data_IF_991864473169
#
_entry.id   IF_991864473169
#
_cell.length_a   1.000
_cell.length_b   1.000
_cell.length_c   1.000
_cell.angle_alpha   90.00
_cell.angle_beta   90.00
_cell.angle_gamma   90.00
#
_symmetry.space_group_name_H-M   'P 1'
#
loop_
_entity.id
_entity.type
_entity.pdbx_description
1 polymer ?
#
# COMPACT_ATOMS: atom_id res chain seq x y z
N UNK A 1 -12.56 4.15 -7.99
CA UNK A 1 -13.31 3.52 -7.40
C UNK A 1 -14.52 4.64 -6.84
N UNK A 2 -14.48 5.80 -6.52
CA UNK A 2 -15.61 7.00 -6.20
C UNK A 2 -16.94 6.52 -6.98
N UNK A 3 -16.55 7.22 -8.54
CA UNK A 3 -17.42 7.01 -9.29
C UNK A 3 -18.42 5.53 -9.22
N UNK A 4 -17.96 3.92 -9.53
CA UNK A 4 -18.29 2.87 -9.49
C UNK A 4 -18.79 2.91 -7.48
N UNK A 5 -18.61 3.40 -6.75
CA UNK A 5 -19.31 3.16 -5.24
C UNK A 5 -20.23 4.08 -5.51
N UNK A 6 -20.34 4.72 -5.89
CA UNK A 6 -22.17 5.35 -6.00
C UNK A 6 -22.67 4.99 -7.32
N UNK A 7 -22.76 4.65 -8.00
CA UNK A 7 -23.38 4.17 -9.16
C UNK A 7 -23.20 2.82 -9.41
N UNK A 8 -22.78 2.35 -9.29
CA UNK A 8 -22.71 0.46 -9.74
C UNK A 8 -21.33 0.30 -8.23
N UNK A 9 -22.05 0.02 -6.71
CA UNK A 9 -21.77 -0.74 -6.19
C UNK A 9 -21.12 -2.04 -6.69
N UNK A 10 -21.87 -3.07 -7.00
CA UNK A 10 -21.77 -4.10 -7.45
C UNK A 10 -19.75 -4.11 -8.31
N UNK A 11 -19.77 -3.50 -9.25
CA UNK A 11 -18.89 -3.20 -10.08
C UNK A 11 -17.55 -2.58 -8.84
N UNK A 12 -17.79 -1.91 -8.46
CA UNK A 12 -16.94 -1.43 -6.87
C UNK A 12 -15.90 -2.29 -6.57
N UNK A 13 -17.22 -3.62 -5.59
CA UNK A 13 -17.09 -4.67 -4.86
C UNK A 13 -16.23 -5.59 -5.27
N UNK A 14 -16.01 -5.70 -6.94
CA UNK A 14 -15.69 -6.37 -7.61
C UNK A 14 -14.18 -6.48 -7.65
N UNK A 15 -14.07 -5.04 -8.00
CA UNK A 15 -12.71 -4.49 -8.27
C UNK A 15 -11.63 -3.87 -6.92
N UNK A 16 -12.24 -4.00 -5.82
CA UNK A 16 -11.50 -4.61 -4.37
C UNK A 16 -11.38 -6.06 -4.44
N UNK A 17 -12.85 -7.28 -4.78
CA UNK A 17 -12.51 -8.24 -4.45
C UNK A 17 -11.03 -8.94 -5.58
N UNK A 18 -11.07 -8.40 -6.58
CA UNK A 18 -9.47 -8.17 -7.29
C UNK A 18 -8.14 -8.41 -6.42
N UNK A 19 -8.58 -7.35 -5.52
CA UNK A 19 -6.94 -6.89 -4.99
C UNK A 19 -7.32 -7.83 -3.89
N UNK A 20 -8.12 -8.30 -2.70
CA UNK A 20 -8.05 -9.18 -2.08
C UNK A 20 -7.94 -10.54 -2.65
N UNK A 21 -8.09 -11.18 -3.89
CA UNK A 21 -7.80 -12.28 -4.22
C UNK A 21 -6.26 -12.77 -4.62
N UNK A 22 -5.65 -11.41 -4.37
CA UNK A 22 -4.01 -11.27 -4.79
C UNK A 22 -3.00 -10.90 -3.94
N UNK A 23 -3.76 -10.93 -2.30
CA UNK A 23 -2.77 -10.79 -1.67
C UNK A 23 -1.73 -11.52 -1.57
N UNK A 24 -1.83 -12.72 -1.72
CA UNK A 24 -0.20 -13.30 -2.23
C UNK A 24 0.42 -13.12 -2.93
N UNK A 25 -0.03 -12.72 -4.02
CA UNK A 25 1.20 -11.96 -5.28
C UNK A 25 1.57 -10.62 -4.89
N UNK A 26 0.77 -9.97 -3.70
CA UNK A 26 1.57 -8.91 -3.26
C UNK A 26 2.28 -8.98 -2.28
N UNK A 27 2.19 -10.30 -1.60
CA UNK A 27 3.02 -11.02 -0.51
C UNK A 27 4.01 -11.33 -0.66
N UNK A 28 4.50 -11.91 -2.00
CA UNK A 28 5.44 -12.63 -2.78
C UNK A 28 5.95 -11.55 -3.32
N UNK A 29 5.68 -10.79 -3.75
CA UNK A 29 6.24 -9.22 -4.58
C UNK A 29 7.03 -8.62 -3.27
N UNK A 30 6.85 -8.21 -2.02
CA UNK A 30 7.25 -7.89 -0.94
C UNK A 30 8.17 -8.82 -0.35
N UNK A 31 8.51 -10.00 -0.64
CA UNK A 31 9.41 -11.03 -0.26
C UNK A 31 10.54 -10.96 -1.33
N UNK A 32 10.12 -10.95 -2.58
CA UNK A 32 11.50 -10.32 -3.48
C UNK A 32 12.32 -9.53 -3.23
N UNK A 33 11.34 -8.35 -2.96
CA UNK A 33 12.25 -7.48 -2.49
C UNK A 33 12.99 -6.85 -1.12
N UNK A 34 12.97 -8.13 -0.52
CA UNK A 34 13.14 -8.52 1.37
C UNK A 34 12.52 -7.81 2.07
N UNK A 35 11.50 -7.41 1.47
CA UNK A 35 10.52 -6.37 2.77
C UNK A 35 9.56 -7.52 3.00
N UNK A 36 8.56 -6.93 4.14
CA UNK A 36 7.78 -8.02 4.96
C UNK A 36 6.03 -7.45 4.48
N UNK A 37 5.07 -8.04 4.66
CA UNK A 37 3.45 -7.54 4.60
C UNK A 37 3.13 -7.86 2.83
N UNK A 38 1.97 -7.19 2.50
CA UNK A 38 1.82 -6.76 1.45
C UNK A 38 2.71 -5.69 0.68
N UNK A 39 3.29 -5.61 -0.32
CA UNK A 39 3.39 -4.64 -1.36
C UNK A 39 2.87 -4.69 -2.99
N UNK A 40 2.14 -4.54 -3.24
CA UNK A 40 1.27 -4.62 -4.31
C UNK A 40 1.83 -3.77 -5.26
N UNK A 41 2.34 -4.91 -6.23
CA UNK A 41 2.57 -3.88 -7.88
C UNK A 41 2.04 -2.79 -8.14
N UNK A 42 3.18 -2.04 -8.57
CA UNK A 42 2.96 -0.79 -9.13
C UNK A 42 1.83 -1.43 -10.75
N UNK A 43 2.21 -2.42 -11.30
CA UNK A 43 1.13 -2.96 -12.36
C UNK A 43 0.91 -4.10 -11.92
N UNK A 44 -0.86 -4.19 -12.21
CA UNK A 44 -0.84 -5.75 -11.80
C UNK A 44 -1.90 -6.08 -12.72
N UNK A 45 -1.47 -7.44 -13.42
CA UNK A 45 -1.99 -8.12 -14.07
C UNK A 45 -3.28 -9.31 -13.92
N UNK A 46 -3.10 -10.63 -14.52
CA UNK A 46 -4.37 -11.78 -14.00
C UNK A 46 -3.36 -12.32 -12.95
N UNK A 47 -2.27 -12.59 -12.05
CA UNK A 47 -1.62 -12.95 -11.08
C UNK A 47 -1.39 -12.08 -10.10
N UNK A 48 -1.29 -11.32 -9.90
CA UNK A 48 -1.13 -10.27 -8.81
C UNK A 48 0.07 -9.69 -8.04
N UNK A 49 1.26 -10.40 -9.45
CA UNK A 49 2.72 -9.98 -9.43
C UNK A 49 3.39 -8.66 -10.11
N UNK A 50 3.86 -8.49 -10.43
CA UNK A 50 4.66 -6.96 -10.70
C UNK A 50 4.78 -7.24 -12.24
N UNK A 51 4.29 -6.13 -12.63
CA UNK A 51 4.23 -6.32 -14.15
C UNK A 51 4.58 -4.92 -14.93
N UNK A 52 4.45 -4.05 -13.82
CA UNK A 52 6.01 -2.70 -14.43
C UNK A 52 7.12 -3.03 -14.93
N UNK A 53 7.72 -2.36 -15.80
CA UNK A 53 8.84 -2.44 -16.92
C UNK A 53 10.34 -1.89 -15.92
N UNK A 54 10.99 -3.48 -15.88
CA UNK A 54 12.43 -2.69 -15.48
C UNK A 54 13.37 -1.49 -15.83
N UNK A 55 12.89 -1.21 -17.15
CA UNK A 55 14.02 -0.32 -18.23
C UNK A 55 12.50 0.28 -19.24
N UNK A 56 12.80 1.12 -19.37
CA UNK A 56 12.00 2.16 -20.53
C UNK A 56 13.01 2.56 -21.60
N UNK A 57 12.30 3.27 -22.73
CA UNK A 57 12.90 3.69 -24.10
C UNK A 57 13.10 5.12 -23.71
N UNK A 58 13.69 5.80 -23.94
CA UNK A 58 14.06 7.02 -23.96
C UNK A 58 13.41 7.71 -25.51
N UNK A 59 12.29 8.03 -26.01
CA UNK A 59 11.90 8.31 -27.23
C UNK A 59 12.84 9.83 -27.92
N UNK A 60 13.46 10.39 -26.90
CA UNK A 60 14.39 11.44 -27.60
C UNK A 60 16.14 10.94 -28.18
N UNK A 61 16.06 10.64 -27.09
CA UNK A 61 17.76 9.94 -27.55
C UNK A 61 18.16 8.22 -28.01
N UNK A 62 16.53 7.52 -27.90
CA UNK A 62 16.99 6.43 -28.31
C UNK A 62 17.67 4.99 -27.08
N UNK A 63 17.80 5.95 -25.77
CA UNK A 63 18.63 4.99 -25.11
C UNK A 63 17.35 4.56 -24.22
N UNK A 64 18.05 2.91 -23.65
CA UNK A 64 17.55 2.71 -22.37
C UNK A 64 17.70 2.98 -21.44
N UNK A 65 17.00 3.62 -20.45
CA UNK A 65 17.54 3.80 -19.23
C UNK A 65 16.33 2.71 -18.20
N UNK A 66 17.05 2.51 -16.90
CA UNK A 66 16.64 2.24 -15.91
C UNK A 66 14.64 2.81 -15.13
N UNK A 67 13.43 1.75 -15.14
CA UNK A 67 12.60 2.53 -14.49
C UNK A 67 12.39 2.18 -13.31
N UNK A 68 12.26 3.16 -12.22
CA UNK A 68 12.34 3.33 -11.22
C UNK A 68 10.60 3.24 -11.12
N UNK A 69 9.30 3.08 -11.74
CA UNK A 69 8.05 3.03 -11.49
C UNK A 69 7.81 2.03 -9.94
N UNK A 70 8.40 0.90 -9.95
CA UNK A 70 8.24 0.42 -8.78
C UNK A 70 8.53 0.71 -7.54
N UNK A 71 9.22 2.12 -7.23
CA UNK A 71 9.24 2.69 -5.97
C UNK A 71 7.81 4.00 -5.96
N UNK A 72 6.96 3.53 -6.43
CA UNK A 72 5.61 4.16 -6.34
C UNK A 72 4.87 2.73 -5.67
N UNK A 73 5.35 2.80 -4.72
CA UNK A 73 4.73 1.36 -3.69
C UNK A 73 3.11 2.04 -2.96
N UNK A 74 3.06 4.00 -2.83
CA UNK A 74 2.09 4.34 -2.28
C UNK A 74 0.51 3.53 -2.92
N UNK A 75 0.85 2.97 -4.23
CA UNK A 75 -0.45 1.93 -4.64
C UNK A 75 -1.37 1.16 -3.95
N UNK A 76 -0.07 0.67 -2.46
CA UNK A 76 -1.12 -0.10 -1.85
C UNK A 76 -1.72 0.20 -0.39
N UNK A 77 -0.80 1.80 -0.69
CA UNK A 77 -1.72 2.86 0.13
C UNK A 77 -3.17 3.15 -0.12
N UNK A 78 -3.34 3.27 -1.43
CA UNK A 78 -4.30 3.65 -2.30
C UNK A 78 -5.38 2.34 -2.24
N UNK A 79 -4.99 1.37 -2.94
CA UNK A 79 -5.82 0.08 -2.70
C UNK A 79 -6.19 0.18 -1.24
N UNK A 80 -5.62 0.13 0.33
CA UNK A 80 -6.51 0.44 1.66
C UNK A 80 -7.63 1.37 1.29
N UNK A 81 -7.24 2.96 0.89
CA UNK A 81 -8.17 4.21 0.66
C UNK A 81 -9.48 3.37 -0.20
N UNK A 82 -9.41 2.65 -1.19
CA UNK A 82 -10.42 2.90 -2.11
C UNK A 82 -11.67 1.53 -1.58
N UNK A 83 -10.50 0.77 -0.66
CA UNK A 83 -11.46 -0.01 0.17
C UNK A 83 -12.62 0.88 1.58
N UNK A 84 -11.91 1.73 1.86
CA UNK A 84 -12.08 2.94 2.53
C UNK A 84 -13.52 3.40 2.22
N UNK A 85 -13.32 3.85 0.79
CA UNK A 85 -13.88 4.75 -0.12
C UNK A 85 -15.56 3.74 -0.19
N UNK A 86 -14.94 2.89 -0.72
CA UNK A 86 -16.01 1.63 -1.16
C UNK A 86 -17.30 1.48 0.24
N UNK A 87 -16.24 1.45 1.53
CA UNK A 87 -17.32 1.21 2.76
C UNK A 87 -17.97 2.33 3.47
N UNK A 88 -17.58 3.73 3.20
CA UNK A 88 -18.27 4.94 3.76
C UNK A 88 -19.12 4.93 2.41
N UNK A 89 -18.97 4.97 1.46
CA UNK A 89 -20.17 5.48 0.35
C UNK A 89 -21.34 4.05 0.42
N UNK A 90 -21.17 2.80 0.81
CA UNK A 90 -22.35 1.83 0.07
C UNK A 90 -22.60 0.96 1.47
N UNK A 91 -21.59 1.91 2.92
CA UNK A 91 -22.48 1.20 3.82
C UNK A 91 -22.09 -0.36 4.11
N UNK A 92 -21.00 -1.22 3.19
CA UNK A 92 -21.24 -2.46 2.94
C UNK A 92 -19.58 -2.54 3.80
N UNK A 93 -19.94 -3.13 4.84
CA UNK A 93 -18.35 -3.32 5.32
C UNK A 93 -17.73 -5.07 5.00
N UNK A 94 -18.89 -5.74 4.41
CA UNK A 94 -18.95 -6.96 4.41
C UNK A 94 -17.56 -7.95 3.83
N UNK A 95 -16.84 -7.05 3.09
CA UNK A 95 -15.69 -7.06 2.53
C UNK A 95 -14.60 -6.78 3.32
N UNK A 96 -14.55 -6.28 4.59
CA UNK A 96 -13.68 -6.05 5.34
C UNK A 96 -13.76 -7.41 6.37
N UNK A 97 -14.83 -8.23 6.53
CA UNK A 97 -14.72 -9.48 7.05
C UNK A 97 -14.75 -10.49 5.88
N UNK A 98 -14.20 -10.66 4.34
CA UNK A 98 -14.10 -11.25 3.55
C UNK A 98 -12.61 -10.85 3.03
N UNK A 99 -12.09 -10.74 4.11
CA UNK A 99 -9.88 -10.49 3.79
C UNK A 99 -9.77 -9.33 3.30
N UNK A 100 -11.00 -8.35 3.42
CA UNK A 100 -10.26 -6.76 2.83
C UNK A 100 -9.47 -6.64 4.16
N UNK A 101 -9.79 -6.70 5.89
CA UNK A 101 -9.06 -6.20 6.89
C UNK A 101 -7.51 -6.97 7.22
N UNK A 102 -7.57 -8.27 6.46
CA UNK A 102 -6.31 -8.51 6.30
C UNK A 102 -5.66 -8.35 5.71
N UNK A 103 -6.04 -7.68 4.14
CA UNK A 103 -5.49 -6.30 3.36
C UNK A 103 -4.91 -5.98 3.73
N UNK A 104 -5.29 -4.77 4.63
CA UNK A 104 -5.60 -3.72 5.38
C UNK A 104 -3.75 -3.83 5.60
N UNK A 105 -4.33 -4.55 7.05
CA UNK A 105 -3.33 -5.07 7.74
C UNK A 105 -2.01 -5.33 7.37
N UNK A 106 -2.01 -6.81 5.87
CA UNK A 106 -0.67 -7.06 5.75
C UNK A 106 -0.25 -5.56 4.59
N UNK A 107 -0.72 -4.39 3.90
CA UNK A 107 -0.42 -3.01 3.70
C UNK A 107 0.21 -2.28 4.87
N UNK A 108 -0.50 -2.00 5.99
CA UNK A 108 0.41 -1.57 7.15
C UNK A 108 1.41 -2.18 7.61
N UNK A 109 1.50 -3.89 7.92
CA UNK A 109 2.55 -4.49 7.86
C UNK A 109 4.10 -4.06 7.05
N UNK A 110 3.78 -4.15 5.32
CA UNK A 110 4.88 -3.84 4.59
C UNK A 110 5.39 -2.49 4.85
N UNK A 111 4.26 -1.04 5.55
CA UNK A 111 4.82 0.16 5.60
C UNK A 111 5.87 -0.03 6.62
N UNK A 112 4.99 -0.41 7.77
CA UNK A 112 6.19 -0.38 9.04
C UNK A 112 6.88 -1.07 8.71
N UNK A 113 7.43 -2.13 8.04
CA UNK A 113 8.77 -2.56 8.31
C UNK A 113 9.70 -1.97 7.37
N UNK A 114 9.18 -0.86 6.44
CA UNK A 114 10.33 0.07 5.49
C UNK A 114 10.51 1.39 7.00
N UNK A 115 10.16 1.68 7.69
CA UNK A 115 9.81 2.75 8.95
C UNK A 115 11.23 2.52 8.99
N UNK A 116 11.54 3.45 9.20
CA UNK A 116 12.92 3.54 10.22
C UNK A 116 12.83 4.53 11.47
N UNK A 117 13.36 4.31 12.35
CA UNK A 117 12.88 5.25 13.58
C UNK A 117 14.82 6.22 13.58
N UNK A 118 14.60 7.37 13.69
CA UNK A 118 15.55 8.61 13.49
C UNK A 118 16.03 8.65 14.79
N UNK A 119 17.26 9.83 15.06
CA UNK A 119 18.15 9.84 16.34
C UNK A 119 16.98 11.13 17.38
N UNK A 120 16.33 11.85 16.46
CA UNK A 120 15.56 12.68 17.04
C UNK A 120 14.32 12.31 17.36
N UNK A 121 13.91 10.87 17.64
CA UNK A 121 12.96 10.61 17.72
C UNK A 121 11.72 10.14 16.85
N UNK A 122 11.74 10.93 15.72
CA UNK A 122 11.12 10.97 14.18
C UNK A 122 10.69 9.43 13.44
N UNK A 123 10.56 9.47 13.11
CA UNK A 123 10.43 8.02 11.77
C UNK A 123 11.04 8.29 10.21
N UNK A 124 11.11 8.08 9.68
CA UNK A 124 12.09 8.43 8.33
C UNK A 124 11.31 6.97 7.81
N UNK A 125 10.90 7.48 6.63
CA UNK A 125 10.58 6.37 5.43
C UNK A 125 11.11 6.79 3.91
N UNK A 126 12.43 5.85 3.68
CA UNK A 126 13.04 6.19 2.57
C UNK A 126 12.75 4.89 1.46
N UNK A 127 13.71 5.85 0.01
CA UNK A 127 12.95 4.53 -0.77
C UNK A 127 12.23 3.67 -1.42
N UNK A 128 11.33 5.54 -1.81
CA UNK A 128 10.28 5.26 -2.23
C UNK A 128 10.11 6.36 -3.46
N UNK A 129 8.83 6.55 -4.39
CA UNK A 129 8.65 7.26 -5.26
C UNK A 129 7.04 7.54 -5.15
N UNK A 130 7.01 9.26 -4.81
CA UNK A 130 6.12 9.71 -4.69
C UNK A 130 4.79 9.43 -5.76
N UNK A 131 3.55 9.73 -6.31
CA UNK A 131 2.55 10.71 -7.14
C UNK A 131 3.32 10.88 -8.26
N UNK A 132 4.64 12.25 -8.10
CA UNK A 132 5.32 12.94 -8.73
C UNK A 132 6.19 12.57 -9.41
N UNK A 133 6.39 11.61 -10.85
CA UNK A 133 6.56 10.56 -11.14
C UNK A 133 8.35 11.18 -11.85
N UNK A 134 8.70 12.44 -11.88
CA UNK A 134 9.54 12.99 -12.04
C UNK A 134 10.71 13.20 -11.45
N UNK A 135 10.30 12.65 -10.04
CA UNK A 135 11.35 12.74 -8.97
C UNK A 135 11.63 11.17 -8.38
N UNK A 136 12.22 10.59 -9.06
CA UNK A 136 12.66 9.39 -8.84
C UNK A 136 13.77 9.11 -7.87
N UNK A 137 14.71 10.12 -7.66
CA UNK A 137 15.89 9.99 -6.65
C UNK A 137 16.50 11.54 -6.34
N UNK A 138 17.38 11.68 -5.14
CA UNK A 138 17.82 12.75 -5.16
C UNK A 138 19.01 13.15 -6.25
N UNK A 139 19.57 14.38 -6.34
CA UNK A 139 20.50 14.63 -7.35
C UNK A 139 21.82 14.45 -6.68
N UNK A 140 22.36 13.77 -7.18
CA UNK A 140 23.73 13.01 -7.29
C UNK A 140 23.45 11.84 -6.36
N UNK A 141 22.22 11.54 -5.79
CA UNK A 141 22.19 9.63 -5.15
C UNK A 141 22.65 9.15 -6.05
N UNK A 142 23.58 8.28 -5.70
CA UNK A 142 23.94 6.81 -6.04
C UNK A 142 22.81 5.17 -6.32
N UNK A 143 21.51 5.79 -5.15
CA UNK A 143 20.28 4.98 -5.20
C UNK A 143 19.19 5.78 -5.40
N UNK A 144 18.05 4.87 -6.20
CA UNK A 144 16.78 5.70 -6.54
C UNK A 144 15.72 5.59 -5.38
N UNK A 145 14.85 6.24 -5.54
CA UNK A 145 13.90 6.65 -4.49
C UNK A 145 14.47 8.31 -3.46
N UNK A 146 13.30 8.59 -3.12
CA UNK A 146 13.09 9.75 -1.91
C UNK A 146 12.92 9.18 -0.26
N UNK A 147 13.56 10.74 0.40
CA UNK A 147 12.66 9.75 1.48
C UNK A 147 12.01 11.02 2.05
N UNK A 148 10.83 10.66 2.99
CA UNK A 148 9.62 11.57 3.41
C UNK A 148 9.01 11.95 2.26
N UNK A 149 8.54 11.23 1.09
CA UNK A 149 7.62 11.77 0.36
C UNK A 149 6.26 12.25 1.10
N UNK A 150 5.73 13.34 1.05
CA UNK A 150 4.82 13.78 1.86
C UNK A 150 3.20 13.17 1.80
N UNK A 151 2.96 12.53 0.59
CA UNK A 151 1.75 11.69 -0.07
C UNK A 151 1.70 10.70 0.66
N UNK A 152 3.03 9.88 0.84
CA UNK A 152 3.46 8.77 1.06
C UNK A 152 2.95 8.59 2.51
N UNK A 153 3.92 9.59 3.25
CA UNK A 153 3.60 9.99 4.82
C UNK A 153 2.38 9.68 5.21
N UNK A 154 1.58 10.87 4.89
CA UNK A 154 0.51 11.13 5.17
C UNK A 154 -0.64 9.96 4.64
N UNK A 155 -0.60 9.13 3.73
CA UNK A 155 -1.27 8.39 3.15
C UNK A 155 -0.70 7.09 4.47
N UNK A 156 0.02 6.50 4.44
CA UNK A 156 0.51 5.87 5.87
C UNK A 156 -0.46 6.19 7.17
N UNK A 157 0.32 7.17 7.54
CA UNK A 157 -0.28 7.74 8.97
C UNK A 157 -2.19 7.49 8.99
N UNK A 158 -2.88 8.01 7.76
CA UNK A 158 -4.49 8.00 7.45
C UNK A 158 -4.57 6.13 7.41
N UNK A 159 -3.96 5.44 6.96
CA UNK A 159 -3.90 4.08 6.97
C UNK A 159 -4.15 3.63 8.42
N UNK A 160 -3.43 3.76 9.23
CA UNK A 160 -2.78 3.58 10.70
C UNK A 160 -4.07 4.09 11.12
N UNK A 161 -4.56 5.21 11.29
CA UNK A 161 -5.51 5.42 11.90
C UNK A 161 -6.99 5.08 11.45
N UNK A 162 -7.28 4.79 10.48
CA UNK A 162 -8.22 4.11 9.92
C UNK A 162 -8.41 2.89 10.32
N UNK A 163 -6.96 1.89 10.86
CA UNK A 163 -6.91 0.74 11.44
C UNK A 163 -7.09 0.86 12.61
N UNK A 164 -6.85 1.86 13.84
CA UNK A 164 -7.78 2.19 15.15
C UNK A 164 -8.60 2.40 15.14
N UNK A 165 -9.91 3.03 14.35
CA UNK A 165 -10.55 3.20 14.25
C UNK A 165 -11.59 1.35 13.43
N UNK A 166 -11.07 0.55 13.12
CA UNK A 166 -11.43 -0.46 12.51
C UNK A 166 -11.42 -1.37 14.04
N UNK A 167 -10.29 -1.38 14.42
CA UNK A 167 -9.89 -2.12 16.01
C UNK A 167 -11.35 -1.84 16.95
N UNK A 168 -11.79 -0.33 16.97
CA UNK A 168 -12.87 -0.32 17.81
C UNK A 168 -14.17 -0.51 17.11
N UNK A 169 -14.50 -0.46 16.09
CA UNK A 169 -15.92 -0.56 15.11
C UNK A 169 -16.29 -2.20 14.89
N UNK A 170 -14.86 -3.03 14.42
CA UNK A 170 -14.97 -4.04 14.44
C UNK A 170 -14.91 -5.13 15.38
N UNK A 171 -16.22 -6.01 15.42
CA UNK A 171 -16.00 -6.89 16.75
C UNK A 171 -15.09 -7.92 16.55
N UNK A 172 -14.99 -8.22 15.25
CA UNK A 172 -14.00 -9.18 14.75
C UNK A 172 -12.70 -9.00 14.56
N UNK A 173 -12.45 -8.41 14.68
CA UNK A 173 -11.05 -7.31 14.20
C UNK A 173 -9.77 -8.01 15.03
N UNK A 174 -9.82 -8.53 15.98
CA UNK A 174 -8.64 -9.28 17.18
C UNK A 174 -8.52 -11.03 16.32
N UNK A 175 -9.76 -11.31 15.92
CA UNK A 175 -9.88 -12.50 15.26
C UNK A 175 -9.14 -12.90 14.53
N UNK A 176 -9.54 -11.77 13.17
CA UNK A 176 -8.95 -11.77 12.04
C UNK A 176 -7.23 -11.01 11.97
N UNK A 177 -7.05 -10.37 12.78
CA UNK A 177 -5.92 -9.72 13.75
C UNK A 177 -4.51 -11.03 13.48
N UNK A 178 -5.26 -11.56 14.34
CA UNK A 178 -4.48 -13.03 15.05
C UNK A 178 -4.20 -14.04 14.08
N UNK A 179 -5.46 -14.01 13.26
CA UNK A 179 -5.20 -15.14 11.61
C UNK A 179 -4.32 -14.55 10.84
N UNK A 180 -4.03 -13.60 10.89
CA UNK A 180 -2.87 -13.11 9.96
C UNK A 180 -1.20 -12.83 10.52
N UNK A 181 -1.47 -13.16 11.37
CA UNK A 181 -0.01 -13.47 12.15
C UNK A 181 0.31 -11.46 12.74
N UNK A 182 -0.90 -10.90 12.36
CA UNK A 182 -0.18 -8.99 13.03
C UNK A 182 -0.95 -9.19 14.50
N UNK A 183 0.49 -8.52 15.07
CA UNK A 183 -0.12 -8.04 16.78
C UNK A 183 -0.44 -7.10 16.66
N UNK A 184 -1.37 -6.47 17.51
CA UNK A 184 -1.71 -5.08 17.99
C UNK A 184 -0.96 -4.60 18.52
N UNK A 185 0.11 -4.51 18.60
CA UNK A 185 1.48 -3.55 18.82
C UNK A 185 1.81 -2.62 17.90
N UNK A 186 1.57 -2.87 16.56
CA UNK A 186 1.95 -2.39 15.30
C UNK A 186 0.98 -1.13 15.10
N UNK A 187 0.14 -1.26 16.10
CA UNK A 187 -0.58 0.13 16.21
C UNK A 187 -0.39 1.05 16.96
N UNK A 188 0.63 0.40 17.91
CA UNK A 188 1.39 1.50 18.76
C UNK A 188 2.42 2.39 18.75
N UNK A 189 2.29 1.86 17.40
CA UNK A 189 3.98 2.99 16.45
C UNK A 189 3.37 4.43 16.11
N UNK A 190 2.08 4.79 16.65
CA UNK A 190 1.34 6.10 16.26
C UNK A 190 0.98 6.90 17.81
N UNK A 191 2.46 6.85 18.67
CA UNK A 191 2.48 8.16 19.22
C UNK A 191 3.18 9.15 18.96
N UNK A 192 3.06 8.92 16.90
CA UNK A 192 3.50 10.33 16.61
C UNK A 192 3.08 11.85 16.07
#
# INVERSE_FOLDING_TARGET
>A
MPYYAANDPKAARALIQYRIQRLAGAQANAEKEGEAGAMYPWQSGLYGDEQAQVIHLNTVDQSWIPDNSRLQRHVSLAIAYDLWVYTRMTGDVSLLQNGGLTMVLEIAKFWLNKVTKANDGRYDLAGVMGPDEFHEAYPGATAAGVQNNAYTNVMLAWLLNWIQELQTALPAFEAIAASANLTTSYCNVLLL
#
